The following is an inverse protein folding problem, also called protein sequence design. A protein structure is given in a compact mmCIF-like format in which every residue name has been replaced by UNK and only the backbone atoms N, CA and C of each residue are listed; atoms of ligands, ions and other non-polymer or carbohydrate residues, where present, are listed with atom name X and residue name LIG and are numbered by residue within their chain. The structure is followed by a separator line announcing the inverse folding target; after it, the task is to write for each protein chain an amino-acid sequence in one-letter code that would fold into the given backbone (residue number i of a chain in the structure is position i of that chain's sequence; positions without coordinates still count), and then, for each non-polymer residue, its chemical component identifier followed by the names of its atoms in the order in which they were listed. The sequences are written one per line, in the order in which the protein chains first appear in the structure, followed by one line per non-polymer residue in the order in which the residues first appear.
data_IF_857700492490
#
_entry.id   IF_857700492490
#
_cell.length_a   1.000
_cell.length_b   1.000
_cell.length_c   1.000
_cell.angle_alpha   90.00
_cell.angle_beta   90.00
_cell.angle_gamma   90.00
#
_symmetry.space_group_name_H-M   'P 1'
#
loop_
_entity.id
_entity.type
_entity.pdbx_description
1 polymer ?
#
# COMPACT_ATOMS: atom_id res chain seq x y z
N UNK A 1 -1.22 -3.97 1.10
CA UNK A 1 -0.48 -2.16 1.32
C UNK A 1 -0.88 -2.04 2.39
N UNK A 2 0.95 -1.40 2.86
CA UNK A 2 1.10 -0.93 4.16
C UNK A 2 0.44 -0.22 5.23
N UNK A 3 0.12 1.08 4.57
CA UNK A 3 -0.95 2.06 5.12
C UNK A 3 -2.49 1.94 5.70
N UNK A 4 -2.34 0.64 5.09
CA UNK A 4 -4.16 -0.06 5.63
C UNK A 4 -3.87 -0.83 6.92
N UNK A 5 -2.72 -1.62 6.84
CA UNK A 5 -2.10 -2.34 8.26
C UNK A 5 -1.96 -1.11 9.06
N UNK A 6 -1.30 0.22 9.27
CA UNK A 6 -0.89 0.53 9.36
C UNK A 6 -2.30 0.85 10.48
N UNK A 7 -3.32 1.50 9.45
CA UNK A 7 -4.12 2.31 9.73
C UNK A 7 -4.75 1.44 10.91
N UNK A 8 -5.22 -0.05 10.21
CA UNK A 8 -5.72 -1.15 11.11
C UNK A 8 -5.12 -1.24 12.73
N UNK A 9 -3.90 -0.99 12.76
CA UNK A 9 -3.18 -1.30 14.05
C UNK A 9 -3.64 -0.36 14.53
N UNK A 10 -3.63 1.14 14.33
CA UNK A 10 -3.63 1.85 15.27
C UNK A 10 -2.89 2.81 16.19
N UNK A 11 -2.87 2.63 17.48
CA UNK A 11 -2.28 3.59 18.86
C UNK A 11 -1.57 2.09 19.20
N UNK A 12 -0.02 2.41 18.84
CA UNK A 12 1.18 1.35 19.48
C UNK A 12 2.28 1.97 19.69
N UNK A 13 2.96 1.68 21.03
CA UNK A 13 4.25 2.66 21.31
C UNK A 13 3.93 3.82 21.55
N UNK A 14 2.53 4.44 22.08
CA UNK A 14 2.61 6.00 22.09
C UNK A 14 2.25 6.93 20.92
N UNK A 15 2.33 6.12 19.54
CA UNK A 15 2.38 6.56 18.45
C UNK A 15 1.06 5.90 17.88
N UNK A 16 0.11 7.15 17.34
CA UNK A 16 -1.41 6.92 16.57
C UNK A 16 -1.04 6.17 14.95
N UNK A 17 0.38 6.42 14.64
CA UNK A 17 0.93 5.96 13.16
C UNK A 17 2.25 5.48 13.09
N UNK A 18 1.84 3.77 14.05
CA UNK A 18 3.07 3.16 14.40
C UNK A 18 3.64 2.68 13.55
N UNK A 19 5.47 2.56 13.08
CA UNK A 19 5.97 1.85 12.49
C UNK A 19 5.86 0.38 12.86
N UNK A 20 5.14 -0.05 11.31
CA UNK A 20 5.13 -1.37 10.74
C UNK A 20 5.85 -3.10 10.78
N UNK A 21 5.67 -3.80 10.90
CA UNK A 21 7.16 -4.83 11.13
C UNK A 21 6.25 -5.64 10.24
N UNK A 22 7.38 -6.69 9.37
CA UNK A 22 6.66 -8.17 8.73
C UNK A 22 5.83 -9.26 9.52
N UNK A 23 5.91 -9.26 10.73
CA UNK A 23 4.68 -10.02 11.10
C UNK A 23 3.79 -9.54 11.12
N UNK A 24 3.16 -7.93 11.37
CA UNK A 24 2.28 -7.63 11.11
C UNK A 24 0.89 -7.61 10.68
N UNK A 25 1.70 -7.76 9.33
CA UNK A 25 1.23 -8.29 7.65
C UNK A 25 0.36 -9.55 8.02
N UNK A 26 0.74 -10.65 8.89
CA UNK A 26 0.17 -11.88 8.95
C UNK A 26 -0.33 -11.76 10.40
N UNK A 27 -0.17 -10.70 11.67
CA UNK A 27 -0.80 -11.13 12.81
C UNK A 27 -1.97 -9.78 13.04
N UNK A 28 -1.95 -8.64 12.55
CA UNK A 28 -2.64 -7.50 12.80
C UNK A 28 -4.53 -7.95 12.21
N UNK A 29 -4.70 -8.37 12.69
CA UNK A 29 -6.54 -9.10 12.43
C UNK A 29 -7.03 -7.47 12.83
N UNK A 30 -7.45 -7.04 11.42
CA UNK A 30 -8.13 -5.71 10.94
C UNK A 30 -9.06 -6.04 10.00
N UNK A 31 -10.34 -5.51 9.72
CA UNK A 31 -11.29 -5.35 8.58
C UNK A 31 -10.18 -4.41 7.50
N UNK A 32 -9.10 -3.60 7.91
CA UNK A 32 -8.35 -2.69 6.64
C UNK A 32 -7.05 -3.46 6.45
N UNK A 33 -6.81 -4.41 6.97
CA UNK A 33 -5.05 -5.18 6.68
C UNK A 33 -5.86 -6.03 5.68
N UNK A 34 -5.13 -5.18 4.43
CA UNK A 34 -5.23 -5.62 3.09
C UNK A 34 -4.32 -6.73 2.09
N UNK A 35 -3.52 -6.83 3.47
CA UNK A 35 -2.87 -8.40 3.15
C UNK A 35 -3.31 -9.82 3.62
N UNK A 36 -4.83 -9.55 4.36
CA UNK A 36 -5.37 -10.83 4.88
C UNK A 36 -6.52 -10.50 4.47
N UNK A 37 -7.11 -9.57 3.66
CA UNK A 37 -8.77 -9.46 3.40
C UNK A 37 -8.54 -8.87 1.75
N UNK A 38 -9.45 -9.60 1.06
CA UNK A 38 -9.23 -9.08 -0.45
C UNK A 38 -10.51 -7.98 -0.59
N UNK A 39 -10.08 -6.93 -1.55
CA UNK A 39 -11.33 -6.01 -1.98
C UNK A 39 -10.39 -4.58 -1.69
N UNK A 40 -11.62 -3.60 -1.12
CA UNK A 40 -11.15 -2.90 -0.32
C UNK A 40 -11.29 -3.08 1.05
N UNK A 41 -10.77 -1.92 1.61
CA UNK A 41 -11.26 -1.89 3.68
C UNK A 41 -12.49 -1.36 3.66
N UNK A 42 -13.28 -1.10 4.60
CA UNK A 42 -14.33 -0.95 4.95
C UNK A 42 -15.13 0.84 4.88
N UNK A 43 -13.71 1.43 4.81
CA UNK A 43 -13.84 3.06 4.93
C UNK A 43 -12.14 3.56 4.35
N UNK A 44 -12.27 4.87 3.98
CA UNK A 44 -11.17 5.41 4.15
C UNK A 44 -9.84 5.34 4.62
N UNK A 45 -8.89 5.63 5.06
CA UNK A 45 -7.77 5.55 6.04
C UNK A 45 -7.31 7.24 6.10
N UNK A 46 -7.34 7.80 5.32
CA UNK A 46 -6.78 9.54 5.45
C UNK A 46 -7.76 10.31 4.48
N UNK A 47 -7.05 11.13 4.96
CA UNK A 47 -8.57 12.78 4.28
C UNK A 47 -7.79 12.67 2.37
N UNK A 48 -7.94 11.94 1.53
CA UNK A 48 -7.55 12.31 0.60
C UNK A 48 -7.27 13.74 0.16
N UNK A 49 -6.56 14.14 -0.99
CA UNK A 49 -6.37 15.53 -1.69
C UNK A 49 -6.85 15.52 -2.89
N UNK A 50 -7.28 16.41 -3.89
CA UNK A 50 -8.00 16.28 -5.10
C UNK A 50 -7.37 16.00 -5.85
N UNK A 51 -5.99 15.73 -6.36
CA UNK A 51 -5.14 14.85 -7.31
C UNK A 51 -5.55 13.08 -6.84
N UNK A 52 -5.66 12.97 -5.73
CA UNK A 52 -6.01 11.45 -5.15
C UNK A 52 -7.27 11.09 -5.67
N UNK A 53 -7.95 12.00 -5.31
CA UNK A 53 -9.57 11.65 -6.27
C UNK A 53 -10.01 11.72 -7.38
N UNK A 54 -9.31 12.38 -8.47
CA UNK A 54 -8.95 12.40 -9.59
C UNK A 54 -8.81 11.42 -10.30
N UNK A 55 -7.49 10.88 -9.66
CA UNK A 55 -6.69 9.54 -9.58
C UNK A 55 -7.39 8.11 -9.54
N UNK A 56 -8.50 8.14 -8.40
CA UNK A 56 -9.40 7.28 -8.17
C UNK A 56 -10.77 7.38 -9.24
N UNK A 57 -10.88 8.28 -9.60
CA UNK A 57 -12.23 8.56 -10.59
C UNK A 57 -11.66 8.04 -11.96
N UNK A 58 -10.53 8.60 -12.27
CA UNK A 58 -10.10 8.94 -14.20
C UNK A 58 -8.56 7.78 -14.06
N UNK A 59 -8.54 6.37 -13.61
CA UNK A 59 -7.26 5.75 -13.21
C UNK A 59 -6.54 5.85 -15.02
N UNK A 60 -5.15 5.73 -15.12
CA UNK A 60 -4.46 5.20 -16.25
C UNK A 60 -5.12 3.92 -16.82
N UNK A 61 -5.15 3.36 -17.99
CA UNK A 61 -5.44 2.29 -18.77
C UNK A 61 -4.28 1.82 -18.81
N UNK A 62 -3.99 0.63 -18.24
CA UNK A 62 -2.82 -0.36 -17.57
C UNK A 62 -3.46 -1.50 -17.45
N UNK A 63 -1.85 -2.50 -17.34
CA UNK A 63 -2.13 -3.69 -17.39
C UNK A 63 -1.22 -3.94 -15.55
N UNK A 64 -0.35 -3.02 -15.91
CA UNK A 64 0.13 -3.40 -14.59
C UNK A 64 -0.60 -3.74 -13.05
N UNK A 65 0.20 -4.78 -12.45
CA UNK A 65 -0.63 -5.11 -11.24
C UNK A 65 0.55 -4.76 -10.09
N UNK A 66 1.80 -4.62 -10.27
CA UNK A 66 2.72 -4.44 -9.33
C UNK A 66 3.57 -2.82 -9.41
N UNK A 67 3.70 -2.57 -8.37
CA UNK A 67 4.91 -1.39 -8.40
C UNK A 67 5.87 -1.23 -6.95
N UNK A 68 7.38 -0.77 -7.36
CA UNK A 68 8.14 -0.84 -6.36
C UNK A 68 8.67 0.87 -6.50
N UNK A 69 9.53 1.06 -5.28
CA UNK A 69 10.13 2.18 -5.60
C UNK A 69 11.30 2.02 -5.63
N UNK A 70 11.85 2.87 -7.21
CA UNK A 70 13.24 3.02 -7.22
C UNK A 70 14.14 2.98 -6.54
N UNK A 71 15.46 2.11 -6.52
CA UNK A 71 16.45 2.33 -6.14
C UNK A 71 17.38 3.24 -5.96
N UNK A 72 17.37 4.34 -7.07
CA UNK A 72 18.24 5.24 -7.26
C UNK A 72 17.79 6.68 -6.73
N UNK A 73 16.77 6.64 -5.51
CA UNK A 73 16.55 7.77 -4.55
C UNK A 73 15.66 8.88 -5.57
N UNK A 74 15.44 8.74 -6.62
CA UNK A 74 14.67 9.43 -7.12
C UNK A 74 13.16 9.73 -6.68
N UNK A 75 12.71 9.17 -5.99
CA UNK A 75 11.25 8.79 -5.76
C UNK A 75 10.33 8.41 -6.74
N UNK A 76 10.81 7.95 -7.78
CA UNK A 76 10.19 7.31 -8.68
C UNK A 76 9.80 5.98 -8.47
N UNK A 77 8.68 5.44 -9.13
CA UNK A 77 8.10 3.57 -9.33
C UNK A 77 8.62 2.97 -10.44
N UNK A 78 8.95 2.09 -10.40
CA UNK A 78 8.82 0.91 -11.40
C UNK A 78 7.68 -0.10 -11.77
N UNK A 79 6.73 -0.17 -12.70
CA UNK A 79 5.53 -0.92 -12.47
C UNK A 79 6.03 -2.06 -13.09
N UNK A 80 5.19 -3.06 -13.02
CA UNK A 80 5.49 -4.34 -13.69
C UNK A 80 3.92 -5.38 -13.81
N UNK A 81 3.72 -6.20 -14.84
CA UNK A 81 2.27 -7.16 -15.33
C UNK A 81 2.59 -7.69 -14.41
N UNK A 82 3.62 -8.93 -14.65
CA UNK A 82 4.09 -10.13 -13.78
C UNK A 82 4.63 -9.55 -12.79
N UNK A 83 4.89 -11.14 -11.45
CA UNK A 83 5.34 -10.97 -10.31
C UNK A 83 7.01 -11.29 -10.31
N UNK A 84 7.47 -11.95 -11.23
CA UNK A 84 8.59 -12.11 -12.34
C UNK A 84 9.68 -10.85 -12.05
N UNK A 85 8.69 -10.07 -13.08
CA UNK A 85 8.96 -8.48 -13.77
C UNK A 85 9.19 -8.12 -12.05
N UNK A 86 8.03 -7.87 -10.79
CA UNK A 86 8.33 -7.16 -9.89
C UNK A 86 9.43 -7.38 -9.10
N UNK A 87 9.91 -8.88 -8.73
CA UNK A 87 11.07 -9.23 -8.62
C UNK A 87 12.06 -8.75 -9.18
N UNK A 88 12.77 -8.68 -10.36
CA UNK A 88 13.89 -8.19 -10.93
C UNK A 88 13.58 -6.43 -10.48
N UNK A 89 12.68 -5.70 -10.63
CA UNK A 89 13.45 -4.48 -10.03
C UNK A 89 13.54 -4.07 -8.82
N UNK A 90 13.61 -5.56 -7.98
CA UNK A 90 14.16 -5.17 -6.34
C UNK A 90 15.69 -5.09 -7.19
N UNK A 91 15.89 -4.26 -5.61
CA UNK A 91 17.55 -3.89 -5.10
C UNK A 91 17.43 -4.47 -3.29
#
# INVERSE_FOLDING_TARGET
ADPTVQYGIGLRGGSWWPQITVEDYQTARSPYNTYLNTGLPPGPIASPGLAAIRAALNPEASSYLYFRARCDGSGYHDFAVTFEEHLANGC
#
